data_IF_377484518615
#
_entry.id   IF_377484518615
#
_cell.length_a   1.000
_cell.length_b   1.000
_cell.length_c   1.000
_cell.angle_alpha   90.00
_cell.angle_beta   90.00
_cell.angle_gamma   90.00
#
_symmetry.space_group_name_H-M   'P 1'
#
loop_
_entity.id
_entity.type
_entity.pdbx_description
1 polymer ?
#
# COMPACT_ATOMS: atom_id res chain seq x y z
N UNK A 1 -6.00 -26.78 11.66
CA UNK A 1 -4.69 -26.03 11.22
C UNK A 1 -5.06 -24.94 12.28
N UNK A 2 -3.90 -24.78 12.96
CA UNK A 2 -4.13 -23.83 14.04
C UNK A 2 -3.67 -21.89 12.83
N UNK A 3 -4.69 -21.18 13.53
CA UNK A 3 -5.03 -19.61 13.18
C UNK A 3 -3.83 -18.84 13.66
N UNK A 4 -3.15 -18.07 12.50
CA UNK A 4 -2.27 -17.17 13.31
C UNK A 4 -2.71 -16.34 14.18
N UNK A 5 -2.48 -15.78 15.22
CA UNK A 5 -3.02 -15.40 16.28
C UNK A 5 -2.03 -13.83 16.37
N UNK A 6 -2.36 -12.93 16.52
CA UNK A 6 -1.49 -11.69 17.23
C UNK A 6 -2.68 -10.83 18.10
N UNK A 7 -1.27 -10.71 19.27
CA UNK A 7 -1.47 -10.33 20.60
C UNK A 7 -0.83 -9.33 21.34
N UNK A 8 -1.62 -8.35 21.95
CA UNK A 8 -1.02 -7.06 22.66
C UNK A 8 -1.57 -7.79 24.55
N UNK A 9 -0.78 -8.16 24.99
CA UNK A 9 -1.12 -8.18 26.50
C UNK A 9 -2.18 -9.08 26.56
N UNK A 10 -2.31 -10.15 26.00
CA UNK A 10 -3.54 -11.37 25.76
C UNK A 10 -4.66 -10.96 25.27
N UNK A 11 -4.36 -9.61 24.40
CA UNK A 11 -5.86 -9.17 23.93
C UNK A 11 -5.90 -9.50 22.72
N UNK A 12 -6.33 -10.14 21.59
CA UNK A 12 -6.40 -11.02 20.65
C UNK A 12 -6.69 -8.91 19.74
N UNK A 13 -5.51 -9.16 18.84
CA UNK A 13 -5.49 -7.85 17.87
C UNK A 13 -6.31 -8.48 16.67
N UNK A 14 -5.44 -9.71 15.62
CA UNK A 14 -5.73 -9.62 14.40
C UNK A 14 -5.92 -11.60 14.87
N UNK A 15 -6.77 -11.93 13.69
CA UNK A 15 -6.67 -13.60 13.69
C UNK A 15 -6.39 -13.92 11.85
N UNK A 16 -5.62 -14.74 11.26
CA UNK A 16 -5.42 -14.76 9.76
C UNK A 16 -5.52 -16.19 9.25
N UNK A 17 -6.34 -16.70 8.32
CA UNK A 17 -6.88 -17.80 7.92
C UNK A 17 -5.39 -18.54 7.45
N UNK A 18 -5.27 -19.79 7.59
CA UNK A 18 -4.28 -21.10 7.28
C UNK A 18 -3.72 -20.22 5.55
N UNK A 19 -2.67 -19.58 5.50
CA UNK A 19 -2.16 -19.28 4.10
C UNK A 19 -2.79 -17.74 4.06
N UNK A 20 -3.17 -17.31 4.49
CA UNK A 20 -3.12 -15.77 4.79
C UNK A 20 -2.02 -15.14 4.91
N UNK A 21 -1.56 -13.57 4.30
CA UNK A 21 -0.50 -12.86 4.07
C UNK A 21 -0.80 -12.09 5.83
N UNK A 22 -0.09 -12.06 6.99
CA UNK A 22 -0.28 -11.19 7.52
C UNK A 22 0.55 -10.18 8.08
N UNK A 23 -0.20 -8.81 8.73
CA UNK A 23 0.13 -7.86 8.88
C UNK A 23 1.64 -7.85 9.76
N UNK A 24 1.98 -6.37 9.92
CA UNK A 24 2.93 -6.15 10.57
C UNK A 24 2.18 -6.08 11.97
N UNK A 25 2.85 -6.91 13.56
CA UNK A 25 1.49 -6.92 14.18
C UNK A 25 1.36 -5.91 15.12
N UNK A 26 1.08 -4.48 14.61
CA UNK A 26 0.72 -3.29 15.62
C UNK A 26 -0.61 -3.33 15.81
N UNK A 27 -1.27 -2.31 16.59
CA UNK A 27 -2.34 -2.44 16.95
C UNK A 27 -3.44 -1.62 15.55
N UNK A 28 -2.86 -0.36 15.35
CA UNK A 28 -3.26 -0.01 13.70
C UNK A 28 -3.30 -0.95 12.97
N UNK A 29 -2.75 -1.68 12.74
CA UNK A 29 -3.13 -3.22 11.42
C UNK A 29 -3.93 -3.80 12.10
N UNK A 30 -3.98 -3.45 13.21
CA UNK A 30 -5.31 -5.12 13.50
C UNK A 30 -6.67 -5.28 13.38
N UNK A 31 -7.61 -5.88 13.88
CA UNK A 31 -8.41 -6.20 13.28
C UNK A 31 -9.87 -6.14 13.92
N UNK A 32 -10.51 -5.10 14.27
CA UNK A 32 -11.64 -4.68 15.04
C UNK A 32 -13.70 -4.95 14.53
N UNK A 33 -14.06 -5.65 15.71
CA UNK A 33 -15.29 -4.99 15.33
C UNK A 33 -15.86 -4.02 15.00
N UNK A 34 -16.40 -3.45 13.82
CA UNK A 34 -17.51 -1.91 14.14
C UNK A 34 -18.25 -1.94 12.93
N UNK A 35 -19.46 -1.79 13.26
CA UNK A 35 -20.44 -1.66 12.37
C UNK A 35 -20.81 -2.56 11.80
N UNK A 36 -20.51 -3.99 12.49
CA UNK A 36 -21.21 -5.52 12.46
C UNK A 36 -20.17 -5.92 11.34
N UNK A 37 -18.75 -5.42 11.38
CA UNK A 37 -18.08 -6.30 10.52
C UNK A 37 -16.83 -6.14 11.15
N UNK A 38 -16.12 -7.53 11.18
CA UNK A 38 -14.13 -7.53 11.39
C UNK A 38 -13.35 -6.98 10.28
N UNK A 39 -12.99 -5.91 10.46
CA UNK A 39 -11.65 -5.46 9.43
C UNK A 39 -11.01 -4.80 9.81
N UNK A 40 -9.52 -4.21 9.32
CA UNK A 40 -8.55 -3.00 9.64
C UNK A 40 -9.39 -1.96 9.91
N UNK A 41 -9.89 -1.53 10.72
CA UNK A 41 -10.39 -0.34 11.44
C UNK A 41 -9.35 0.86 11.07
N UNK A 42 -8.13 0.71 11.28
CA UNK A 42 -7.23 2.07 11.13
C UNK A 42 -6.45 2.31 9.89
N UNK A 43 -5.84 1.05 9.41
CA UNK A 43 -4.44 0.65 8.71
C UNK A 43 -4.61 -0.69 7.91
N UNK A 44 -4.74 -0.89 7.03
CA UNK A 44 -5.03 -1.88 6.45
C UNK A 44 -3.48 -2.19 5.85
N UNK A 45 -3.09 -3.93 6.21
CA UNK A 45 -1.79 -4.37 5.01
C UNK A 45 -1.59 -3.74 3.62
N UNK A 46 -0.38 -3.03 3.34
CA UNK A 46 -0.46 -2.66 2.22
C UNK A 46 0.94 -1.21 2.30
N UNK A 47 0.97 -1.03 1.23
CA UNK A 47 1.75 0.50 1.11
C UNK A 47 1.01 1.30 0.08
N UNK A 48 1.14 2.71 0.75
CA UNK A 48 0.33 3.42 0.11
C UNK A 48 0.92 3.77 -1.67
N UNK A 49 0.23 3.64 -2.35
CA UNK A 49 1.03 3.57 -3.54
C UNK A 49 -0.07 4.47 -4.85
N UNK A 50 0.26 5.82 -5.09
CA UNK A 50 -0.61 6.35 -6.11
C UNK A 50 0.05 6.23 -7.23
N UNK A 51 0.59 5.23 -8.14
CA UNK A 51 0.57 5.02 -9.38
C UNK A 51 -0.27 5.10 -10.21
N UNK A 52 -1.42 4.53 -9.76
CA UNK A 52 -2.64 4.32 -10.54
C UNK A 52 -3.57 6.01 -10.85
N UNK A 53 -3.02 6.76 -9.79
CA UNK A 53 -3.71 8.13 -9.93
C UNK A 53 -2.51 9.12 -10.14
N UNK A 54 -1.59 9.00 -10.76
CA UNK A 54 -0.55 10.04 -10.98
C UNK A 54 -0.81 10.77 -12.08
N UNK A 55 -1.67 10.57 -13.39
CA UNK A 55 -2.22 11.82 -13.70
C UNK A 55 -2.88 13.04 -13.15
N UNK A 56 -3.89 12.49 -12.36
CA UNK A 56 -4.73 13.11 -11.13
C UNK A 56 -3.94 14.02 -10.47
N UNK A 57 -3.06 13.32 -9.83
CA UNK A 57 -2.18 13.90 -8.64
C UNK A 57 -1.23 15.10 -9.35
N UNK A 58 -0.86 14.65 -10.47
CA UNK A 58 0.04 16.30 -11.48
C UNK A 58 -0.88 17.45 -11.73
N UNK A 59 -2.49 16.78 -12.54
CA UNK A 59 -3.08 17.88 -12.94
C UNK A 59 -3.44 18.59 -12.18
N UNK A 60 -3.78 18.25 -10.89
CA UNK A 60 -4.06 18.68 -9.28
C UNK A 60 -3.10 20.11 -9.03
N UNK A 61 -1.97 20.27 -9.65
CA UNK A 61 -0.14 20.83 -9.42
C UNK A 61 0.16 20.50 -8.44
N UNK A 62 0.45 19.35 -7.95
CA UNK A 62 1.35 18.85 -7.53
C UNK A 62 2.62 19.17 -7.92
N UNK A 63 3.97 19.33 -7.17
CA UNK A 63 5.16 19.41 -7.92
C UNK A 63 6.44 18.70 -7.57
N UNK A 64 5.94 18.00 -6.29
CA UNK A 64 6.70 16.68 -5.60
C UNK A 64 6.49 15.72 -5.09
N UNK A 65 6.75 14.71 -5.28
CA UNK A 65 6.39 13.70 -4.65
C UNK A 65 7.09 12.98 -3.64
N UNK A 66 6.75 12.57 -2.03
CA UNK A 66 7.51 12.06 -0.98
C UNK A 66 7.73 10.77 -0.83
N UNK A 67 8.52 10.08 -1.40
CA UNK A 67 8.81 8.25 -1.25
C UNK A 67 9.03 8.40 0.18
N UNK A 68 8.22 7.25 0.93
CA UNK A 68 8.61 6.65 2.68
C UNK A 68 8.80 6.16 2.82
N UNK A 69 9.67 5.30 3.51
CA UNK A 69 9.80 3.75 4.61
C UNK A 69 11.01 3.69 5.43
N UNK A 70 10.58 2.93 6.74
CA UNK A 70 10.99 2.74 7.62
C UNK A 70 12.40 1.83 7.17
N UNK A 71 13.54 1.95 7.24
CA UNK A 71 14.57 1.04 7.79
C UNK A 71 14.63 0.14 6.45
N UNK A 72 14.44 0.63 5.18
CA UNK A 72 14.63 -0.03 4.30
C UNK A 72 16.39 -0.26 3.37
N UNK A 73 16.52 -1.19 2.75
CA UNK A 73 17.54 -1.42 1.42
C UNK A 73 17.92 -0.45 0.74
N UNK A 74 19.44 -0.15 0.55
CA UNK A 74 19.70 0.24 -0.93
C UNK A 74 18.86 -0.24 -2.03
N UNK A 75 18.97 -1.51 -2.32
CA UNK A 75 17.68 -2.22 -3.22
C UNK A 75 16.50 -1.91 -3.42
N UNK A 76 15.28 -1.92 -2.36
CA UNK A 76 14.52 -1.36 -2.32
C UNK A 76 14.44 0.29 -2.46
N UNK A 77 15.22 0.58 -2.04
CA UNK A 77 15.08 2.75 -2.39
C UNK A 77 15.33 2.45 -3.65
N UNK A 78 16.11 1.64 -4.48
CA UNK A 78 16.53 2.11 -5.59
C UNK A 78 15.53 1.20 -6.74
N UNK A 79 14.18 0.63 -6.48
CA UNK A 79 13.54 -0.19 -6.91
C UNK A 79 12.34 0.84 -7.05
N UNK A 80 11.92 1.07 -6.02
CA UNK A 80 10.49 2.32 -6.18
C UNK A 80 11.15 3.63 -6.72
N UNK A 81 11.83 4.40 -6.36
CA UNK A 81 12.62 5.37 -7.34
C UNK A 81 12.50 5.31 -8.25
N UNK A 82 12.86 4.31 -9.31
CA UNK A 82 13.61 3.85 -10.30
C UNK A 82 11.95 3.69 -10.96
N UNK A 83 11.22 3.13 -10.48
CA UNK A 83 9.62 2.57 -11.03
C UNK A 83 8.90 4.28 -10.72
N UNK A 84 9.00 5.38 -9.52
CA UNK A 84 8.06 6.28 -9.84
C UNK A 84 9.07 7.04 -10.70
N UNK A 85 9.76 7.16 -10.68
CA UNK A 85 10.58 7.81 -12.34
C UNK A 85 10.19 7.94 -13.54
N UNK A 86 10.28 6.82 -13.56
CA UNK A 86 10.20 5.92 -14.82
C UNK A 86 8.25 6.80 -15.60
N UNK A 87 8.05 5.98 -14.48
CA UNK A 87 6.21 6.96 -14.38
C UNK A 87 6.00 8.32 -14.35
N UNK A 88 6.53 9.16 -13.82
CA UNK A 88 6.40 10.66 -14.43
C UNK A 88 7.10 10.74 -15.81
N UNK A 89 8.19 10.37 -16.16
CA UNK A 89 8.92 10.52 -17.15
C UNK A 89 7.56 10.20 -18.12
N UNK A 90 7.55 8.87 -18.27
CA UNK A 90 6.16 8.72 -19.44
C UNK A 90 4.70 9.40 -19.16
N UNK A 91 4.72 9.60 -18.12
CA UNK A 91 3.53 11.09 -17.70
C UNK A 91 4.03 11.86 -18.40
N UNK A 92 4.97 12.81 -18.43
CA UNK A 92 5.42 13.94 -19.49
C UNK A 92 5.54 14.31 -20.40
N UNK A 93 5.97 12.53 -21.21
CA UNK A 93 6.06 12.14 -22.35
C UNK A 93 4.90 12.17 -22.95
N UNK A 94 3.93 11.94 -22.90
CA UNK A 94 2.73 11.31 -23.44
C UNK A 94 1.06 11.53 -22.69
N UNK A 95 0.72 12.99 -21.88
CA UNK A 95 0.44 12.53 -20.73
C UNK A 95 -1.80 12.15 -21.04
N UNK A 96 -1.26 12.32 -22.25
CA UNK A 96 -2.97 11.85 -22.93
C UNK A 96 -2.93 10.34 -22.94
N UNK A 97 -1.55 9.41 -23.38
CA UNK A 97 -1.47 8.21 -23.28
C UNK A 97 -0.95 7.63 -22.11
N UNK A 98 -1.17 8.43 -21.12
CA UNK A 98 -0.36 7.45 -19.75
C UNK A 98 -1.21 6.35 -19.20
N UNK A 99 -0.96 5.65 -19.17
CA UNK A 99 -1.30 4.15 -18.37
C UNK A 99 -0.03 3.77 -17.59
N UNK A 100 -0.69 3.48 -16.19
CA UNK A 100 0.46 2.77 -15.39
C UNK A 100 0.55 1.15 -16.03
N UNK A 101 1.85 1.45 -15.87
CA UNK A 101 2.39 -0.45 -16.58
C UNK A 101 2.37 -1.62 -15.20
N UNK A 102 1.86 -2.30 -16.06
CA UNK A 102 1.30 -3.69 -14.89
C UNK A 102 2.60 -3.97 -14.21
N UNK A 103 3.76 -3.97 -14.96
CA UNK A 103 5.25 -4.24 -14.84
C UNK A 103 5.26 -3.88 -13.40
N UNK A 104 5.47 -2.30 -13.64
CA UNK A 104 5.80 -1.39 -12.35
C UNK A 104 4.43 -1.69 -11.18
N UNK A 105 3.40 -1.81 -11.35
CA UNK A 105 2.75 -2.33 -10.20
C UNK A 105 3.28 -3.51 -9.76
N UNK A 106 3.36 -4.34 -10.19
CA UNK A 106 3.91 -5.67 -10.05
C UNK A 106 5.34 -5.91 -9.30
N UNK A 107 5.93 -5.09 -9.55
CA UNK A 107 7.35 -4.28 -8.80
C UNK A 107 7.43 -3.74 -7.73
N UNK A 108 6.24 -2.46 -7.47
CA UNK A 108 6.11 -2.03 -6.17
C UNK A 108 4.67 -3.05 -5.08
N UNK A 109 4.32 -3.88 -5.53
CA UNK A 109 3.69 -4.96 -4.64
C UNK A 109 4.46 -5.82 -4.10
N UNK A 110 5.40 -6.28 -5.19
CA UNK A 110 6.53 -7.47 -4.55
C UNK A 110 7.56 -7.00 -3.57
N UNK A 111 7.38 -5.96 -3.34
CA UNK A 111 8.48 -5.07 -2.02
C UNK A 111 7.20 -4.31 -1.29
N UNK A 112 6.12 -4.46 -1.32
CA UNK A 112 5.20 -3.54 -0.29
C UNK A 112 4.56 -4.64 0.64
N UNK A 113 4.41 -4.39 2.01
CA UNK A 113 4.00 -5.12 3.07
C UNK A 113 2.73 -5.79 2.59
N UNK A 114 2.40 -6.73 3.11
CA UNK A 114 0.75 -8.02 2.17
C UNK A 114 1.38 -8.49 1.12
N UNK A 115 2.47 -8.24 0.47
CA UNK A 115 2.58 -8.09 -1.57
C UNK A 115 1.44 -6.88 -2.17
N UNK A 116 0.66 -6.52 -1.39
CA UNK A 116 -0.34 -5.54 -1.91
C UNK A 116 -0.23 -3.74 -1.71
N UNK A 117 -1.25 -2.89 -2.21
CA UNK A 117 -1.26 -1.69 -2.30
C UNK A 117 -2.42 -1.35 -1.81
N UNK A 118 -2.88 0.49 -1.20
CA UNK A 118 -3.65 0.70 -1.24
C UNK A 118 -3.61 2.21 -1.38
N UNK A 119 -4.71 2.74 -1.62
CA UNK A 119 -5.25 3.74 -2.09
C UNK A 119 -5.17 4.72 -0.85
N UNK A 120 -5.55 4.54 0.70
CA UNK A 120 -5.79 4.74 1.62
C UNK A 120 -7.24 5.95 1.28
N UNK A 121 -6.99 6.90 1.82
CA UNK A 121 -8.30 7.84 1.93
C UNK A 121 -8.66 7.96 0.42
N UNK A 122 -7.78 7.68 -0.55
CA UNK A 122 -8.29 7.78 -1.84
C UNK A 122 -8.95 7.08 -2.59
N UNK A 123 -9.18 5.68 -1.40
CA UNK A 123 -10.43 5.09 -2.42
C UNK A 123 -12.32 5.67 -2.15
N UNK A 124 -13.06 5.49 -2.95
CA UNK A 124 -14.29 5.82 -2.58
C UNK A 124 -14.97 5.27 -1.41
N UNK A 125 -14.39 4.38 -0.57
CA UNK A 125 -15.73 3.48 0.08
C UNK A 125 -14.73 3.96 1.44
N UNK A 126 -14.09 4.90 1.62
CA UNK A 126 -13.30 5.09 2.60
C UNK A 126 -14.59 6.01 3.87
N UNK A 127 -14.47 4.83 5.38
CA UNK A 127 -15.95 4.86 6.16
C UNK A 127 -14.98 5.51 7.49
#
# INVERSE_FOLDING_TARGET
ADKLQTRLNGVLIAQYAPGEEAAYPTICKGRFAANEQVYHVMEEPGSLNILGMLPEVIEAGVVSLKIEGRQRTKSYVATVTRVMRHAVDAYYAAPDQFRAKGSWLKTLNAISEGTTHTLGTYQENWQ
#
